data_IF_228003064078
#
_entry.id   IF_228003064078
#
_cell.length_a   1.000
_cell.length_b   1.000
_cell.length_c   1.000
_cell.angle_alpha   90.00
_cell.angle_beta   90.00
_cell.angle_gamma   90.00
#
_symmetry.space_group_name_H-M   'P 1'
#
loop_
_entity.id
_entity.type
_entity.pdbx_description
1 polymer ?
#
# COMPACT_ATOMS: atom_id res chain seq x y z
N UNK A 1 16.94 -1.84 -0.20
CA UNK A 1 15.84 -1.46 0.46
C UNK A 1 15.09 -0.26 0.25
N UNK A 2 14.84 -0.06 -1.26
CA UNK A 2 14.63 1.61 -1.10
C UNK A 2 13.56 2.05 -1.37
N UNK A 3 12.24 1.13 -1.32
CA UNK A 3 10.53 1.61 -1.88
C UNK A 3 10.56 1.96 -0.26
N UNK A 4 10.46 1.09 0.63
CA UNK A 4 10.28 1.33 2.30
C UNK A 4 10.51 2.98 2.69
N UNK A 5 11.51 3.22 2.40
CA UNK A 5 11.41 4.41 2.36
C UNK A 5 11.61 5.65 1.57
N UNK A 6 11.30 5.74 0.35
CA UNK A 6 10.79 6.41 -0.39
C UNK A 6 11.48 7.09 -1.41
N UNK A 7 13.17 6.16 -1.52
CA UNK A 7 14.58 6.91 -1.67
C UNK A 7 14.83 5.17 -3.12
N UNK A 8 15.45 6.08 -3.86
CA UNK A 8 16.25 5.76 -4.80
C UNK A 8 17.03 4.53 -3.96
N UNK A 9 17.36 2.88 -4.74
CA UNK A 9 18.19 1.95 -4.40
C UNK A 9 19.96 2.90 -4.16
N UNK A 10 20.58 2.66 -2.72
CA UNK A 10 21.69 3.27 -2.57
C UNK A 10 22.93 2.66 -3.27
N UNK A 11 22.61 1.19 -3.90
CA UNK A 11 23.52 0.59 -4.01
C UNK A 11 22.60 -0.05 -5.57
N UNK A 12 23.10 -0.05 -6.79
CA UNK A 12 22.01 -0.38 -8.23
C UNK A 12 22.55 -1.81 -8.45
N UNK A 13 21.87 -2.48 -8.72
CA UNK A 13 21.73 -3.84 -8.94
C UNK A 13 22.20 -3.78 -10.68
N UNK A 14 22.73 -3.14 -11.18
CA UNK A 14 24.12 -3.38 -12.03
C UNK A 14 25.13 -3.12 -11.88
N UNK A 15 25.31 -2.30 -10.18
CA UNK A 15 26.79 -2.18 -9.71
C UNK A 15 27.42 -3.21 -8.95
N UNK A 16 26.14 -4.40 -8.93
CA UNK A 16 26.76 -5.42 -8.00
C UNK A 16 26.92 -6.68 -8.80
N UNK A 17 28.54 -6.88 -9.02
CA UNK A 17 28.90 -8.04 -10.06
C UNK A 17 29.00 -8.95 -8.96
N UNK A 18 28.74 -9.54 -7.40
CA UNK A 18 29.28 -10.04 -6.73
C UNK A 18 27.90 -11.48 -7.37
N UNK A 19 28.49 -12.97 -7.29
CA UNK A 19 27.60 -13.76 -7.88
C UNK A 19 26.70 -14.15 -6.29
N UNK A 20 25.78 -15.30 -6.39
CA UNK A 20 25.15 -15.50 -5.30
C UNK A 20 26.40 -16.70 -4.98
N UNK A 21 26.68 -16.87 -3.30
CA UNK A 21 27.53 -17.57 -2.56
C UNK A 21 26.82 -19.51 -3.30
N UNK A 22 27.23 -20.15 -3.32
CA UNK A 22 26.98 -21.55 -3.43
C UNK A 22 26.12 -22.13 -2.26
N UNK A 23 25.47 -22.92 -2.86
CA UNK A 23 24.72 -23.98 -1.68
C UNK A 23 25.74 -24.48 -0.74
N UNK A 24 25.64 -24.57 0.97
CA UNK A 24 26.47 -24.88 1.60
C UNK A 24 26.18 -26.58 1.35
N UNK A 25 27.43 -27.51 1.92
CA UNK A 25 27.11 -28.80 1.68
C UNK A 25 26.02 -29.07 2.77
N UNK A 26 26.22 -28.52 4.13
CA UNK A 26 25.27 -28.91 5.38
C UNK A 26 23.81 -28.35 5.12
N UNK A 27 22.81 -29.95 4.79
CA UNK A 27 21.75 -29.53 4.78
C UNK A 27 20.71 -28.91 5.87
N UNK A 28 21.13 -28.48 6.87
CA UNK A 28 21.12 -27.44 7.98
C UNK A 28 20.93 -26.23 7.80
N UNK A 29 21.94 -25.30 7.23
CA UNK A 29 22.21 -23.88 6.38
C UNK A 29 21.59 -23.91 5.08
N UNK A 30 21.02 -25.00 4.55
CA UNK A 30 20.59 -24.62 2.84
C UNK A 30 19.12 -23.87 3.33
N UNK A 31 18.83 -24.05 3.63
CA UNK A 31 17.01 -23.20 4.10
C UNK A 31 17.49 -21.75 4.15
N UNK A 32 18.62 -21.66 5.59
CA UNK A 32 18.96 -20.27 5.36
C UNK A 32 19.40 -19.32 4.09
N UNK A 33 20.45 -19.55 3.19
CA UNK A 33 20.61 -19.79 1.96
C UNK A 33 19.97 -19.03 1.70
N UNK A 34 18.96 -20.38 0.93
CA UNK A 34 17.39 -19.77 0.41
C UNK A 34 17.40 -18.60 0.99
N UNK A 35 16.78 -18.78 2.02
CA UNK A 35 15.97 -17.27 2.79
C UNK A 35 16.84 -15.77 2.28
N UNK A 36 18.11 -16.07 1.95
CA UNK A 36 18.36 -14.53 1.63
C UNK A 36 18.72 -14.24 0.40
N UNK A 37 18.58 -15.79 -0.92
CA UNK A 37 18.63 -15.54 -1.92
C UNK A 37 16.83 -14.84 -2.28
N UNK A 38 15.75 -15.29 -1.62
CA UNK A 38 14.57 -15.00 -1.12
C UNK A 38 14.20 -13.22 -1.14
N UNK A 39 15.30 -12.89 0.14
CA UNK A 39 14.80 -11.37 0.17
C UNK A 39 15.74 -10.71 -1.03
N UNK A 40 16.58 -10.43 -1.41
CA UNK A 40 17.20 -10.48 -2.60
C UNK A 40 16.55 -10.10 -3.84
N UNK A 41 15.87 -11.30 -4.42
CA UNK A 41 15.04 -11.45 -5.55
C UNK A 41 13.69 -10.25 -4.74
N UNK A 42 13.27 -10.57 -3.84
CA UNK A 42 12.33 -9.31 -3.61
C UNK A 42 12.79 -8.28 -3.13
N UNK A 43 14.27 -7.77 -3.05
CA UNK A 43 14.54 -6.48 -2.72
C UNK A 43 14.64 -5.98 -4.38
N UNK A 44 15.34 -6.69 -5.57
CA UNK A 44 15.28 -6.15 -6.92
C UNK A 44 13.65 -5.84 -7.69
N UNK A 45 13.07 -6.92 -6.81
CA UNK A 45 11.45 -6.51 -7.28
C UNK A 45 11.33 -5.40 -7.04
N UNK A 46 11.24 -5.23 -5.76
CA UNK A 46 11.15 -3.71 -5.06
C UNK A 46 11.84 -2.18 -5.66
N UNK A 47 13.04 -2.31 -5.75
CA UNK A 47 13.75 -1.41 -6.62
C UNK A 47 13.34 -1.20 -7.62
N UNK A 48 12.74 -2.09 -8.70
CA UNK A 48 12.13 -2.58 -10.09
C UNK A 48 10.54 -1.64 -9.58
N UNK A 49 10.15 -1.85 -8.96
CA UNK A 49 8.84 -1.24 -8.63
C UNK A 49 9.18 0.21 -8.69
N UNK A 50 9.87 1.22 -7.54
CA UNK A 50 10.15 2.25 -7.54
C UNK A 50 10.31 2.72 -8.83
N UNK A 51 11.86 2.53 -9.30
CA UNK A 51 12.24 2.42 -11.12
C UNK A 51 11.13 2.77 -11.73
N UNK A 52 10.75 1.68 -12.46
CA UNK A 52 9.46 1.62 -13.23
C UNK A 52 7.88 2.02 -12.82
N UNK A 53 8.06 2.46 -12.04
CA UNK A 53 6.52 3.11 -11.66
C UNK A 53 6.34 4.64 -11.10
N UNK A 54 7.40 4.86 -10.37
CA UNK A 54 7.53 5.90 -9.17
C UNK A 54 8.92 7.06 -9.09
N UNK A 55 9.81 6.84 -9.90
CA UNK A 55 10.71 7.34 -10.15
C UNK A 55 10.62 8.63 -10.86
N UNK A 56 10.90 9.64 -10.79
CA UNK A 56 10.46 10.76 -11.72
C UNK A 56 10.71 10.56 -13.67
N UNK A 57 11.25 10.06 -14.04
CA UNK A 57 11.37 9.77 -14.98
C UNK A 57 10.04 8.76 -15.89
N UNK A 58 9.44 7.72 -14.79
CA UNK A 58 8.67 6.99 -14.64
C UNK A 58 7.43 7.63 -14.55
N UNK A 59 7.41 9.00 -13.74
CA UNK A 59 6.08 10.10 -13.63
C UNK A 59 5.77 10.53 -15.06
N UNK A 60 6.59 10.86 -16.01
CA UNK A 60 6.67 10.82 -17.37
C UNK A 60 6.45 9.79 -17.98
N UNK A 61 6.15 8.62 -17.70
CA UNK A 61 5.84 7.64 -19.30
C UNK A 61 3.91 7.80 -19.02
N UNK A 62 3.61 7.69 -20.22
CA UNK A 62 2.21 7.79 -20.78
C UNK A 62 1.12 6.81 -20.20
N UNK A 63 0.39 6.52 -20.36
CA UNK A 63 -0.74 6.12 -19.49
C UNK A 63 -0.67 4.56 -20.23
N UNK A 64 -0.67 4.29 -21.63
CA UNK A 64 -0.47 3.21 -21.99
C UNK A 64 0.96 2.44 -21.77
N UNK A 65 2.52 3.17 -21.37
CA UNK A 65 3.86 2.53 -21.01
C UNK A 65 3.70 2.26 -19.55
N UNK A 66 3.38 2.93 -19.29
CA UNK A 66 2.84 2.97 -17.32
C UNK A 66 2.00 1.37 -17.15
N UNK A 67 0.98 1.25 -17.85
CA UNK A 67 0.30 0.04 -18.13
C UNK A 67 0.80 -0.69 -18.46
N UNK A 68 1.76 -1.02 -19.28
CA UNK A 68 2.48 -2.14 -19.67
C UNK A 68 3.70 -2.52 -18.61
N UNK A 69 4.15 -1.44 -18.31
CA UNK A 69 5.55 -1.81 -16.95
C UNK A 69 4.73 -3.21 -15.96
N UNK A 70 3.74 -2.68 -15.25
CA UNK A 70 2.89 -2.98 -14.12
C UNK A 70 2.50 -4.02 -14.53
N UNK A 71 2.51 -4.19 -15.44
CA UNK A 71 1.74 -5.71 -16.19
C UNK A 71 2.65 -6.45 -15.97
N UNK A 72 3.87 -6.32 -16.67
CA UNK A 72 5.08 -6.96 -16.39
C UNK A 72 5.71 -7.16 -15.01
N UNK A 73 5.50 -5.55 -14.47
CA UNK A 73 5.93 -6.24 -12.67
C UNK A 73 5.02 -7.14 -12.00
N UNK A 74 3.89 -7.29 -12.19
CA UNK A 74 2.86 -8.22 -11.52
C UNK A 74 3.52 -9.41 -12.21
N UNK A 75 3.45 -9.59 -13.60
CA UNK A 75 4.33 -11.04 -13.63
C UNK A 75 5.18 -11.42 -12.89
N UNK A 76 6.13 -10.67 -12.99
CA UNK A 76 7.39 -11.06 -11.88
C UNK A 76 7.34 -11.29 -10.20
N UNK A 77 5.97 -10.70 -10.03
CA UNK A 77 5.95 -10.54 -8.17
C UNK A 77 5.47 -12.30 -8.56
N UNK A 78 4.38 -12.56 -9.49
CA UNK A 78 3.60 -14.13 -9.48
C UNK A 78 4.35 -15.27 -9.28
N UNK A 79 5.85 -14.98 -10.18
CA UNK A 79 7.15 -15.98 -10.22
C UNK A 79 7.84 -15.60 -9.00
N UNK A 80 7.64 -15.20 -8.35
CA UNK A 80 8.65 -14.81 -7.18
C UNK A 80 7.57 -15.63 -6.05
N UNK A 81 6.46 -14.91 -6.15
CA UNK A 81 5.58 -15.62 -4.76
C UNK A 81 5.31 -17.06 -5.54
N UNK A 82 5.53 -17.72 -6.62
CA UNK A 82 5.41 -18.94 -6.86
C UNK A 82 6.64 -20.06 -6.75
N UNK A 83 7.91 -19.04 -6.92
CA UNK A 83 8.99 -19.92 -6.59
C UNK A 83 9.12 -20.12 -5.01
N UNK A 84 8.36 -18.92 -4.06
CA UNK A 84 8.78 -19.21 -2.74
C UNK A 84 7.75 -20.49 -2.06
N UNK A 85 6.50 -20.05 -2.69
CA UNK A 85 5.52 -21.22 -2.61
C UNK A 85 6.17 -22.64 -2.22
N UNK A 86 6.79 -22.99 -2.77
CA UNK A 86 8.26 -24.22 -2.73
C UNK A 86 8.81 -24.39 -1.80
N UNK A 87 9.20 -23.44 -1.17
CA UNK A 87 10.14 -23.24 0.38
C UNK A 87 9.86 -24.54 1.53
N UNK A 88 10.42 -25.05 2.16
CA UNK A 88 10.40 -26.01 2.71
C UNK A 88 11.65 -25.90 3.79
N UNK A 89 11.83 -25.70 4.75
CA UNK A 89 12.72 -25.24 6.15
C UNK A 89 13.39 -27.13 6.30
N UNK A 90 12.55 -28.01 6.15
CA UNK A 90 13.08 -29.08 6.47
C UNK A 90 13.88 -29.17 7.47
N UNK A 91 14.98 -29.96 7.43
CA UNK A 91 15.81 -30.22 8.43
C UNK A 91 16.86 -28.74 8.59
N UNK A 92 16.33 -27.46 8.45
CA UNK A 92 17.08 -26.29 8.83
C UNK A 92 17.37 -26.37 10.65
N UNK A 93 18.51 -25.77 11.06
CA UNK A 93 18.80 -25.27 12.00
C UNK A 93 17.82 -24.11 12.52
N UNK A 94 17.08 -24.29 13.32
CA UNK A 94 16.35 -23.30 14.03
C UNK A 94 14.73 -23.36 13.17
N UNK A 95 14.15 -24.34 12.47
CA UNK A 95 13.16 -24.47 11.51
C UNK A 95 12.10 -24.06 12.15
N UNK A 96 12.05 -24.06 13.50
CA UNK A 96 10.85 -22.88 13.87
C UNK A 96 10.57 -21.98 13.60
N UNK A 97 11.86 -20.83 12.91
CA UNK A 97 11.91 -19.60 12.70
C UNK A 97 11.35 -19.28 11.44
N UNK A 98 11.10 -20.28 10.58
CA UNK A 98 10.48 -20.12 9.11
C UNK A 98 8.70 -19.96 9.15
N UNK A 99 8.33 -20.30 10.44
CA UNK A 99 6.95 -20.18 10.14
C UNK A 99 5.68 -19.40 9.78
N UNK A 100 7.05 -18.00 10.16
CA UNK A 100 6.46 -17.05 9.53
C UNK A 100 6.51 -16.53 7.86
N UNK A 101 7.80 -17.13 7.18
CA UNK A 101 8.15 -16.78 5.60
C UNK A 101 6.54 -17.11 5.15
N UNK A 102 6.50 -17.74 4.63
CA UNK A 102 4.96 -18.14 3.55
C UNK A 102 3.86 -17.26 4.26
N UNK A 103 3.40 -16.99 5.36
CA UNK A 103 2.60 -16.25 5.63
C UNK A 103 2.96 -14.23 5.33
N UNK A 104 4.46 -14.10 5.52
CA UNK A 104 5.00 -12.77 5.44
C UNK A 104 5.46 -12.77 3.73
N UNK A 105 5.43 -14.06 2.91
CA UNK A 105 5.48 -13.63 1.20
C UNK A 105 3.78 -13.71 0.77
N UNK A 106 3.42 -13.79 1.17
CA UNK A 106 1.32 -13.49 0.98
C UNK A 106 1.63 -11.85 1.27
N UNK A 107 1.75 -11.79 2.31
CA UNK A 107 1.61 -10.11 2.64
C UNK A 107 2.39 -9.33 1.15
N UNK A 108 3.61 -9.71 1.42
CA UNK A 108 4.63 -8.88 0.53
C UNK A 108 4.40 -9.45 -1.15
N UNK A 109 3.74 -9.99 -1.48
CA UNK A 109 3.12 -10.49 -3.22
C UNK A 109 1.93 -9.06 -2.90
N UNK A 110 0.40 -9.48 -2.24
CA UNK A 110 -0.20 -8.56 -1.89
C UNK A 110 -0.01 -7.01 -2.32
N UNK A 111 0.97 -6.64 -0.99
CA UNK A 111 1.64 -5.43 -0.75
C UNK A 111 2.11 -4.83 -2.02
N UNK A 112 3.23 -5.42 -2.98
CA UNK A 112 3.79 -5.41 -3.99
C UNK A 112 2.97 -4.86 -5.15
N UNK A 113 1.63 -5.76 -5.66
CA UNK A 113 0.58 -5.77 -6.13
C UNK A 113 -0.39 -4.58 -5.87
N UNK A 114 -1.01 -3.77 -4.91
CA UNK A 114 -1.26 -2.86 -4.52
C UNK A 114 -0.10 -1.78 -5.01
N UNK A 115 1.03 -1.52 -4.77
CA UNK A 115 1.73 -0.68 -5.24
C UNK A 115 1.65 -0.52 -7.04
N UNK A 116 1.93 -2.01 -7.27
CA UNK A 116 1.76 -1.93 -9.30
C UNK A 116 0.28 -1.59 -9.72
N UNK A 117 -0.25 -1.73 -8.84
CA UNK A 117 -2.10 -1.51 -9.25
C UNK A 117 -2.50 0.21 -8.59
N UNK A 118 -1.65 0.62 -7.85
CA UNK A 118 -1.90 1.64 -7.64
C UNK A 118 -1.47 2.97 -8.72
N UNK A 119 -0.07 2.34 -8.98
CA UNK A 119 0.16 3.22 -10.54
C UNK A 119 -0.10 3.11 -11.63
N UNK A 120 -1.58 2.20 -11.78
CA UNK A 120 -2.58 1.92 -13.18
C UNK A 120 -3.32 3.31 -12.96
N UNK A 121 -3.32 3.60 -14.27
CA UNK A 121 -4.29 4.99 -14.88
C UNK A 121 -5.39 5.03 -14.36
N UNK A 122 -6.37 5.71 -14.00
CA UNK A 122 -7.84 5.64 -14.09
C UNK A 122 -8.57 5.09 -14.89
N UNK A 123 -9.47 4.29 -14.66
CA UNK A 123 -10.37 4.37 -15.54
C UNK A 123 -11.68 5.10 -15.78
N UNK A 124 -12.25 5.27 -17.19
CA UNK A 124 -13.11 6.10 -17.27
C UNK A 124 -14.88 5.26 -17.57
N UNK A 125 -15.66 5.14 -16.89
CA UNK A 125 -15.55 5.63 -15.78
C UNK A 125 -15.06 5.02 -14.71
N UNK A 126 -14.52 5.92 -13.27
CA UNK A 126 -14.40 5.04 -12.31
C UNK A 126 -14.74 3.55 -11.58
N UNK A 127 -14.07 2.78 -11.82
CA UNK A 127 -14.63 1.26 -10.90
C UNK A 127 -14.45 1.44 -9.38
N UNK A 128 -14.67 2.43 -8.99
CA UNK A 128 -14.64 2.79 -7.35
C UNK A 128 -15.08 3.75 -6.73
N UNK A 129 -15.72 4.46 -6.03
CA UNK A 129 -15.75 5.96 -5.71
C UNK A 129 -14.57 7.38 -5.19
N UNK A 130 -13.23 6.25 -4.83
CA UNK A 130 -11.87 6.38 -4.94
C UNK A 130 -11.25 6.99 -6.21
N UNK A 131 -11.98 6.11 -6.80
CA UNK A 131 -10.68 6.20 -8.70
C UNK A 131 -9.75 5.06 -8.25
N UNK A 132 -9.62 4.85 -7.26
CA UNK A 132 -8.69 3.54 -7.21
C UNK A 132 -9.00 2.80 -8.48
N UNK A 133 -8.32 1.81 -9.11
CA UNK A 133 -8.62 0.66 -9.52
C UNK A 133 -9.28 -0.68 -8.53
N UNK A 134 -10.14 -1.36 -8.60
CA UNK A 134 -10.97 -2.67 -8.26
C UNK A 134 -9.78 -3.55 -7.51
N UNK A 135 -8.85 -3.65 -8.82
CA UNK A 135 -7.28 -4.41 -8.15
C UNK A 135 -6.56 -4.12 -7.01
N UNK A 136 -6.34 -2.90 -7.07
CA UNK A 136 -5.84 -2.36 -6.14
C UNK A 136 -6.23 -1.90 -4.50
N UNK A 137 -7.26 -1.78 -4.70
CA UNK A 137 -8.39 -2.36 -3.51
C UNK A 137 -8.82 -3.26 -3.11
N UNK A 138 -8.66 -4.52 -3.54
CA UNK A 138 -8.89 -5.73 -3.71
C UNK A 138 -7.17 -6.23 -2.58
N UNK A 139 -6.20 -6.16 -3.92
CA UNK A 139 -4.99 -6.51 -3.02
C UNK A 139 -4.77 -5.81 -2.10
N UNK A 140 -4.95 -4.55 -2.00
CA UNK A 140 -4.90 -3.95 -0.61
C UNK A 140 -5.58 -4.71 0.52
N UNK A 141 -6.73 -4.87 0.75
CA UNK A 141 -8.08 -5.56 1.45
C UNK A 141 -7.22 -6.82 1.84
N UNK A 142 -6.89 -7.65 1.16
CA UNK A 142 -6.26 -9.12 0.85
C UNK A 142 -4.78 -8.61 1.68
N UNK A 143 -4.07 -7.85 2.00
CA UNK A 143 -3.12 -7.24 2.16
C UNK A 143 -3.37 -7.33 3.94
N UNK A 144 -3.89 -6.30 3.81
CA UNK A 144 -4.39 -6.47 5.45
C UNK A 144 -5.16 -7.27 6.09
N UNK A 145 -5.62 -8.01 5.29
CA UNK A 145 -6.55 -9.37 6.04
C UNK A 145 -5.43 -10.44 6.54
N UNK A 146 -4.00 -10.73 5.65
CA UNK A 146 -3.28 -11.62 5.77
C UNK A 146 -2.54 -10.60 7.08
N UNK A 147 -2.28 -9.43 6.75
CA UNK A 147 -1.57 -8.93 8.26
C UNK A 147 -1.96 -8.81 9.76
N UNK A 148 -3.50 -8.90 9.66
CA UNK A 148 -4.26 -8.80 11.08
C UNK A 148 -4.51 -10.97 11.40
N UNK A 149 -4.81 -11.88 10.13
CA UNK A 149 -4.15 -13.08 10.54
C UNK A 149 -2.63 -13.57 11.09
N UNK A 150 -2.28 -13.25 10.54
CA UNK A 150 -0.40 -13.54 11.06
C UNK A 150 -0.35 -12.49 12.56
N UNK A 151 -0.30 -11.47 12.72
CA UNK A 151 -0.55 -11.46 14.08
C UNK A 151 -0.86 -12.14 15.00
N UNK A 152 -3.08 -12.33 14.85
CA UNK A 152 -3.44 -12.98 16.14
C UNK A 152 -2.71 -14.59 15.65
N UNK A 153 -2.32 -14.87 14.76
CA UNK A 153 -1.40 -16.26 14.98
C UNK A 153 -0.30 -16.30 15.49
N UNK A 154 0.56 -15.75 15.30
CA UNK A 154 2.10 -15.87 15.60
C UNK A 154 2.16 -15.24 17.10
N UNK A 155 1.23 -13.61 17.63
CA UNK A 155 1.11 -13.27 18.99
C UNK A 155 1.14 -14.37 20.31
N UNK A 156 0.38 -15.21 19.79
CA UNK A 156 -0.28 -16.33 21.29
C UNK A 156 0.99 -17.65 20.98
N UNK A 157 2.19 -17.64 20.21
CA UNK A 157 2.59 -19.04 19.90
C UNK A 157 4.17 -18.76 20.25
N UNK A 158 4.82 -17.86 19.92
CA UNK A 158 5.85 -17.54 20.40
C UNK A 158 6.60 -16.18 20.09
N UNK A 159 7.37 -15.49 20.83
CA UNK A 159 7.89 -14.05 20.86
C UNK A 159 8.83 -13.98 19.50
N UNK A 160 9.90 -14.83 19.51
CA UNK A 160 11.28 -14.63 18.59
C UNK A 160 10.64 -15.08 17.27
N UNK A 161 9.76 -15.51 17.00
CA UNK A 161 9.13 -15.74 14.97
C UNK A 161 8.15 -14.37 15.05
N UNK A 162 7.21 -13.81 16.46
CA UNK A 162 6.68 -13.03 16.16
C UNK A 162 7.87 -11.33 15.90
N UNK A 163 8.94 -11.41 16.67
CA UNK A 163 9.71 -10.67 16.47
C UNK A 163 10.34 -10.61 14.73
N UNK A 164 10.50 -11.80 14.49
CA UNK A 164 11.26 -12.49 13.70
C UNK A 164 10.01 -11.24 11.87
N UNK A 165 8.97 -11.54 12.27
CA UNK A 165 7.98 -10.99 11.39
C UNK A 165 7.52 -9.67 11.26
N UNK A 166 7.83 -8.81 12.88
CA UNK A 166 7.95 -7.29 12.57
C UNK A 166 8.85 -6.84 11.75
N UNK A 167 10.04 -7.73 11.89
CA UNK A 167 11.01 -6.46 11.90
C UNK A 167 11.95 -6.84 10.20
N UNK A 168 10.95 -8.10 9.84
CA UNK A 168 11.42 -8.44 8.47
C UNK A 168 10.22 -8.35 7.39
N UNK A 169 9.40 -7.88 8.00
CA UNK A 169 7.59 -7.60 7.44
C UNK A 169 6.63 -6.99 7.41
N UNK A 170 6.68 -6.54 8.75
CA UNK A 170 5.68 -5.11 9.13
C UNK A 170 6.37 -3.93 8.90
N UNK A 171 7.74 -3.60 9.48
CA UNK A 171 8.28 -2.64 8.90
C UNK A 171 8.97 -2.23 8.10
N UNK A 172 9.22 -3.31 7.16
CA UNK A 172 9.05 -3.50 5.62
C UNK A 172 8.07 -3.03 4.79
N UNK A 173 6.71 -3.17 5.70
CA UNK A 173 5.52 -3.35 4.59
C UNK A 173 5.25 -1.48 4.32
N UNK A 174 5.32 -1.01 3.13
CA UNK A 174 4.80 0.34 2.76
C UNK A 174 3.31 0.74 3.41
N UNK A 175 3.24 1.46 4.14
CA UNK A 175 1.92 1.89 4.74
C UNK A 175 0.70 1.71 3.64
N UNK A 176 1.16 1.30 2.71
CA UNK A 176 0.22 1.56 1.44
C UNK A 176 -0.82 0.95 1.33
N UNK A 177 -1.42 -0.62 1.55
CA UNK A 177 -2.55 -1.09 1.82
C UNK A 177 -3.64 -0.30 2.89
N UNK A 178 -2.97 -0.12 3.81
CA UNK A 178 -3.63 0.88 4.69
C UNK A 178 -4.47 2.18 4.36
N UNK A 179 -3.55 3.11 3.44
CA UNK A 179 -3.78 4.13 3.07
C UNK A 179 -4.44 3.95 1.95
N UNK A 180 -4.52 2.83 1.50
CA UNK A 180 -5.60 2.50 -0.21
C UNK A 180 -7.27 2.16 0.23
N UNK A 181 -7.16 1.06 1.16
CA UNK A 181 -8.09 1.10 2.20
C UNK A 181 -9.07 2.23 3.05
N UNK A 182 -8.15 2.98 3.64
CA UNK A 182 -8.63 4.49 4.26
C UNK A 182 -9.31 5.65 2.88
N UNK A 183 -8.51 5.51 1.94
CA UNK A 183 -9.09 6.51 0.62
C UNK A 183 -10.17 5.57 0.19
N UNK A 184 -10.14 4.53 0.11
CA UNK A 184 -11.50 3.78 -0.31
C UNK A 184 -12.76 3.96 0.53
N UNK A 185 -12.41 3.83 2.09
CA UNK A 185 -13.57 3.75 2.94
C UNK A 185 -14.07 5.57 3.25
N UNK A 186 -13.44 6.24 3.41
CA UNK A 186 -13.76 7.54 3.00
C UNK A 186 -14.34 8.11 2.13
N UNK A 187 -14.04 7.20 1.01
CA UNK A 187 -14.86 7.56 -0.31
C UNK A 187 -16.12 7.30 -0.61
N UNK A 188 -16.17 5.80 -0.40
CA UNK A 188 -17.76 4.84 -0.75
C UNK A 188 -18.14 5.02 0.69
N UNK A 189 -17.73 4.59 1.99
CA UNK A 189 -18.41 4.69 3.12
C UNK A 189 -18.90 3.30 3.65
N UNK A 190 -17.85 2.64 3.23
CA UNK A 190 -17.33 1.03 3.36
C UNK A 190 -17.30 0.61 4.84
N UNK A 191 -18.44 0.11 5.57
CA UNK A 191 -18.36 -0.57 6.87
C UNK A 191 -17.48 -2.00 7.02
N UNK A 192 -17.27 -2.13 5.82
CA UNK A 192 -16.61 -4.11 6.07
C UNK A 192 -15.25 -2.96 6.06
N UNK A 193 -14.62 -2.32 5.22
CA UNK A 193 -13.36 -1.75 5.27
C UNK A 193 -12.88 -0.93 6.33
N UNK A 194 -13.95 0.17 6.61
CA UNK A 194 -13.62 0.56 8.20
C UNK A 194 -13.40 -0.24 9.06
N UNK A 195 -14.25 -1.41 9.51
CA UNK A 195 -14.13 -2.49 10.09
C UNK A 195 -12.71 -3.11 10.43
N UNK A 196 -12.01 -3.27 8.80
CA UNK A 196 -10.70 -4.12 8.89
C UNK A 196 -9.58 -2.76 8.91
N UNK A 197 -9.89 -1.61 8.87
CA UNK A 197 -8.41 -0.82 9.04
C UNK A 197 -8.34 -0.40 11.27
N UNK A 198 -10.22 -0.23 11.72
CA UNK A 198 -9.70 -0.89 12.88
C UNK A 198 -9.32 -2.02 13.47
N UNK A 199 -9.28 -3.40 13.00
CA UNK A 199 -8.93 -4.68 13.55
C UNK A 199 -7.53 -4.86 13.06
N UNK A 200 -7.05 -4.24 12.02
CA UNK A 200 -5.61 -4.34 11.95
C UNK A 200 -5.07 -3.11 12.76
N UNK A 201 -5.45 -1.77 12.98
CA UNK A 201 -4.86 -1.05 14.04
C UNK A 201 -4.77 -1.65 15.07
N UNK A 202 -6.15 -2.26 15.80
CA UNK A 202 -5.88 -2.49 17.12
C UNK A 202 -4.79 -3.99 17.29
N UNK A 203 -4.74 -4.80 15.74
CA UNK A 203 -4.37 -5.94 16.09
C UNK A 203 -2.15 -5.43 15.85
N UNK A 204 -2.14 -4.45 15.76
CA UNK A 204 -0.83 -3.78 16.13
C UNK A 204 -0.17 -3.54 17.02
N UNK A 205 -1.06 -3.17 17.99
CA UNK A 205 -0.81 -2.85 19.52
C UNK A 205 0.12 -3.49 20.31
N UNK A 206 -0.08 -4.65 19.91
CA UNK A 206 0.67 -6.26 20.81
C UNK A 206 2.16 -5.85 19.71
N UNK A 207 2.19 -5.18 18.46
CA UNK A 207 3.51 -5.33 17.89
C UNK A 207 4.33 -4.45 19.05
N UNK A 208 4.13 -3.06 19.47
CA UNK A 208 3.94 -1.96 19.85
C UNK A 208 5.37 -2.24 21.29
N UNK A 209 4.96 -3.65 21.82
CA UNK A 209 6.26 -3.74 22.97
C UNK A 209 7.56 -4.42 22.31
N UNK A 210 7.60 -4.74 21.27
CA UNK A 210 8.83 -5.52 20.24
C UNK A 210 9.82 -4.30 19.54
N UNK A 211 8.84 -3.27 18.89
CA UNK A 211 9.94 -2.14 18.27
C UNK A 211 9.33 -0.86 18.23
N UNK A 212 9.89 0.04 18.73
CA UNK A 212 9.48 1.44 18.69
C UNK A 212 8.94 1.78 17.63
N UNK A 213 9.27 1.17 16.20
CA UNK A 213 8.83 1.11 14.40
C UNK A 213 7.19 0.84 14.65
N UNK A 214 7.25 -0.46 15.36
CA UNK A 214 5.85 -1.20 15.29
C UNK A 214 4.89 -0.24 16.24
N UNK A 215 5.32 0.53 17.26
CA UNK A 215 4.74 1.10 18.06
C UNK A 215 3.99 2.72 17.70
N UNK A 216 4.56 3.24 16.67
CA UNK A 216 4.50 4.57 15.93
C UNK A 216 3.93 3.82 14.87
N UNK A 217 3.66 3.03 13.92
CA UNK A 217 2.81 2.09 13.59
C UNK A 217 1.25 2.06 13.61
N UNK A 218 1.40 1.39 15.01
CA UNK A 218 0.45 1.63 15.64
C UNK A 218 -0.34 2.55 15.83
N UNK A 219 0.19 3.36 16.26
CA UNK A 219 -0.36 5.24 16.55
C UNK A 219 -0.64 5.22 15.02
N UNK A 220 0.17 5.62 14.03
CA UNK A 220 -0.49 6.00 12.87
C UNK A 220 -1.94 5.72 12.20
N UNK A 221 -1.57 4.19 12.22
CA UNK A 221 -3.04 3.70 11.91
C UNK A 221 -4.45 4.00 12.26
N UNK A 222 -4.36 3.92 14.03
CA UNK A 222 -5.12 4.55 14.67
C UNK A 222 -5.94 6.08 14.32
N UNK A 223 -4.58 6.56 14.06
CA UNK A 223 -5.09 7.90 13.77
C UNK A 223 -5.99 8.16 12.46
N UNK A 224 -5.46 6.97 11.54
CA UNK A 224 -6.30 7.05 10.12
C UNK A 224 -7.86 6.32 10.24
N UNK A 225 -7.71 5.04 11.02
CA UNK A 225 -8.77 4.63 11.19
C UNK A 225 -9.91 5.62 12.30
N UNK A 226 -9.58 6.67 12.87
CA UNK A 226 -10.39 7.55 13.71
C UNK A 226 -10.77 8.47 12.80
N UNK A 227 -10.19 9.36 11.90
CA UNK A 227 -10.32 10.06 10.56
C UNK A 227 -11.59 9.17 9.67
N UNK A 228 -11.55 8.39 9.58
CA UNK A 228 -11.79 7.32 8.38
C UNK A 228 -13.56 7.23 8.99
N UNK A 229 -13.51 6.75 10.77
CA UNK A 229 -14.77 6.55 11.14
C UNK A 229 -15.31 8.32 11.16
N UNK A 230 -15.11 9.53 11.17
CA UNK A 230 -15.55 10.54 11.49
C UNK A 230 -16.32 10.64 10.09
N UNK A 231 -15.41 10.46 8.90
CA UNK A 231 -16.24 10.52 7.40
C UNK A 231 -17.11 9.50 7.11
N UNK A 232 -16.93 8.29 7.72
CA UNK A 232 -18.39 7.41 7.52
C UNK A 232 -19.10 8.15 7.80
N UNK A 233 -19.08 8.31 9.33
CA UNK A 233 -20.28 8.96 10.08
C UNK A 233 -20.88 9.80 9.76
N UNK A 234 -20.48 10.86 9.47
CA UNK A 234 -20.55 12.08 8.32
C UNK A 234 -21.65 12.06 7.29
N UNK A 235 -21.13 11.01 6.38
CA UNK A 235 -21.92 10.31 5.21
C UNK A 235 -23.37 9.72 5.36
N UNK A 236 -23.34 8.79 6.68
CA UNK A 236 -24.49 8.26 7.40
C UNK A 236 -25.49 9.23 7.20
N UNK A 237 -24.66 10.34 8.44
CA UNK A 237 -26.24 11.08 8.58
C UNK A 237 -26.51 11.79 7.29
N UNK A 238 -25.69 12.29 6.13
CA UNK A 238 -26.77 12.79 5.29
C UNK A 238 -27.14 11.95 4.50
N UNK A 239 -27.41 10.49 4.45
CA UNK A 239 -27.84 9.80 3.55
C UNK A 239 -29.75 9.43 4.78
N UNK A 240 -29.64 9.44 6.16
CA UNK A 240 -30.51 9.71 6.73
C UNK A 240 -31.37 11.05 6.77
N UNK A 241 -30.91 12.08 6.82
CA UNK A 241 -31.24 13.30 6.98
C UNK A 241 -32.03 13.71 5.81
N UNK A 242 -31.26 12.67 4.39
CA UNK A 242 -32.36 13.33 2.88
C UNK A 242 -33.26 12.59 2.81
N UNK A 243 -33.69 11.59 3.63
CA UNK A 243 -34.72 10.51 3.86
C UNK A 243 -36.00 11.15 4.30
N UNK A 244 -35.19 12.34 5.59
CA UNK A 244 -36.49 12.91 6.62
C UNK A 244 -36.83 14.35 6.16
N UNK A 245 -37.78 15.08 5.31
CA UNK A 245 -38.04 16.51 4.81
C UNK A 245 -37.78 17.57 5.94
N UNK A 246 -36.65 17.75 6.52
CA UNK A 246 -36.73 18.41 7.42
C UNK A 246 -35.36 19.40 7.15
N UNK A 247 -35.36 21.20 7.12
CA UNK A 247 -34.38 22.26 7.17
C UNK A 247 -33.05 21.43 6.83
N UNK A 248 -32.58 21.51 5.63
CA UNK A 248 -30.53 21.56 5.47
C UNK A 248 -30.59 22.21 6.94
N UNK A 249 -29.70 21.86 8.05
CA UNK A 249 -28.79 22.00 8.79
C UNK A 249 -27.50 21.34 8.23
N UNK A 250 -26.17 22.15 7.35
CA UNK A 250 -24.76 21.92 6.86
C UNK A 250 -24.42 20.91 8.02
N UNK A 251 -24.16 19.59 7.90
CA UNK A 251 -23.26 19.14 9.15
C UNK A 251 -21.67 19.59 8.69
N UNK A 252 -21.50 19.56 9.88
CA UNK A 252 -19.75 19.77 9.74
C UNK A 252 -19.30 18.09 9.02
N UNK A 253 -18.95 18.40 7.97
CA UNK A 253 -17.60 17.81 7.25
C UNK A 253 -16.58 17.54 7.67
N UNK A 254 -15.68 16.94 8.26
CA UNK A 254 -14.44 16.80 8.70
C UNK A 254 -13.64 18.18 7.89
N UNK A 255 -13.40 19.11 8.90
CA UNK A 255 -13.55 20.81 8.05
C UNK A 255 -12.90 20.54 6.94
N UNK A 256 -13.01 21.88 5.81
CA UNK A 256 -12.04 21.97 4.99
C UNK A 256 -10.40 21.93 4.75
N UNK A 257 -10.19 22.12 6.62
CA UNK A 257 -8.65 22.23 6.87
C UNK A 257 -8.14 20.41 6.88
N UNK A 258 -8.81 19.25 7.39
CA UNK A 258 -8.89 18.01 6.63
C UNK A 258 -8.60 17.37 5.43
N UNK A 259 -9.21 18.13 4.54
CA UNK A 259 -9.78 18.01 3.21
C UNK A 259 -7.87 18.66 2.53
N UNK A 260 -7.49 19.33 3.07
CA UNK A 260 -6.63 20.61 2.49
C UNK A 260 -5.24 19.34 2.67
N UNK A 261 -5.21 19.15 4.31
CA UNK A 261 -3.59 17.90 4.37
C UNK A 261 -4.44 16.75 3.12
N UNK A 262 -5.33 15.84 3.56
CA UNK A 262 -5.56 15.08 2.46
C UNK A 262 -4.88 15.23 1.08
N UNK A 263 -5.73 16.00 0.83
CA UNK A 263 -4.74 16.90 -0.65
C UNK A 263 -3.32 16.90 -0.93
N UNK A 264 -2.91 17.74 0.32
CA UNK A 264 -1.23 17.65 0.15
C UNK A 264 -0.78 16.46 0.18
N UNK A 265 -1.49 15.29 1.08
CA UNK A 265 -0.53 13.72 0.78
C UNK A 265 -1.08 13.21 -0.18
N UNK A 266 -1.83 13.74 -1.26
CA UNK A 266 -2.13 12.77 -2.69
C UNK A 266 -3.25 11.66 -2.55
N UNK A 267 -4.20 11.96 -0.95
CA UNK A 267 -5.04 11.32 -0.36
C UNK A 267 -6.25 11.75 -0.34
N UNK A 268 -6.21 13.07 -1.66
CA UNK A 268 -7.43 13.87 -1.36
C UNK A 268 -8.30 13.01 -2.63
N UNK A 269 -9.75 13.38 -2.84
CA UNK A 269 -10.25 12.95 -4.10
C UNK A 269 -10.40 13.79 -5.64
N UNK A 270 -8.89 14.11 -5.71
CA UNK A 270 -8.20 14.49 -6.91
C UNK A 270 -8.10 13.10 -8.11
N UNK A 271 -8.64 11.99 -7.41
CA UNK A 271 -8.76 10.58 -7.75
C UNK A 271 -9.38 10.58 -9.36
N UNK A 272 -10.84 11.02 -8.44
CA UNK A 272 -11.85 11.15 -9.64
C UNK A 272 -11.44 12.84 -10.21
N UNK A 273 -11.85 12.68 -12.13
CA UNK A 273 -11.98 13.79 -12.71
C UNK A 273 -12.77 14.92 -11.92
N UNK A 274 -12.58 16.24 -12.14
CA UNK A 274 -12.28 17.41 -11.37
C UNK A 274 -14.39 17.73 -12.47
N UNK A 275 -14.45 17.10 -13.10
CA UNK A 275 -15.62 17.33 -14.03
C UNK A 275 -17.06 16.76 -13.46
N UNK A 276 -17.06 15.90 -12.32
CA UNK A 276 -18.30 15.44 -11.76
C UNK A 276 -18.88 16.16 -10.41
N UNK A 277 -17.39 17.52 -9.98
CA UNK A 277 -17.80 18.39 -9.05
C UNK A 277 -17.90 19.85 -9.83
N UNK A 278 -19.11 19.87 -10.70
CA UNK A 278 -19.12 21.29 -10.92
C UNK A 278 -20.22 21.27 -11.27
N UNK A 279 -21.20 22.22 -11.44
CA UNK A 279 -22.35 22.49 -11.51
C UNK A 279 -22.71 22.61 -13.39
N UNK A 280 -23.77 22.29 -13.79
CA UNK A 280 -24.88 22.83 -14.81
C UNK A 280 -24.85 23.96 -15.05
N UNK A 281 -24.13 24.78 -15.37
CA UNK A 281 -24.48 25.32 -16.41
C UNK A 281 -23.31 26.61 -17.32
N UNK A 282 -23.57 26.46 -18.96
CA UNK A 282 -23.41 27.59 -19.66
C UNK A 282 -22.65 26.86 -20.41
N UNK A 283 -22.37 27.05 -21.88
CA UNK A 283 -21.51 26.11 -22.96
C UNK A 283 -20.83 27.20 -23.77
N UNK A 284 -19.90 26.97 -24.61
CA UNK A 284 -19.54 27.18 -25.42
C UNK A 284 -18.51 26.17 -26.40
N UNK A 285 -18.94 25.44 -27.85
CA UNK A 285 -18.09 24.35 -28.55
C UNK A 285 -16.82 25.14 -28.32
N UNK A 286 -15.57 24.81 -28.45
CA UNK A 286 -14.49 24.85 -29.29
C UNK A 286 -12.84 24.19 -28.66
N UNK A 287 -12.56 23.26 -29.37
CA UNK A 287 -11.17 22.75 -28.63
C UNK A 287 -11.07 21.40 -28.00
N UNK A 288 -11.99 20.63 -28.27
CA UNK A 288 -11.60 18.78 -27.50
C UNK A 288 -10.92 18.25 -28.33
N UNK A 289 -9.19 18.59 -28.47
CA UNK A 289 -7.70 17.45 -28.74
C UNK A 289 -7.07 17.60 -27.00
N UNK A 290 -7.00 18.60 -26.39
CA UNK A 290 -5.87 18.31 -25.60
C UNK A 290 -6.24 17.81 -24.43
N UNK A 291 -7.09 17.14 -24.20
CA UNK A 291 -7.66 16.40 -23.11
C UNK A 291 -6.86 15.10 -22.13
N UNK A 292 -6.31 14.22 -22.94
CA UNK A 292 -5.17 12.89 -22.77
C UNK A 292 -4.28 13.34 -22.18
N UNK A 293 -3.42 14.48 -22.37
CA UNK A 293 -1.89 14.71 -21.94
C UNK A 293 -2.62 15.31 -20.98
N UNK A 294 -3.08 16.79 -20.51
CA UNK A 294 -3.85 16.86 -18.95
C UNK A 294 -4.32 16.19 -18.03
N UNK A 295 -4.83 15.07 -18.37
CA UNK A 295 -5.00 14.10 -17.54
C UNK A 295 -3.92 13.10 -17.15
N UNK A 296 -2.78 12.56 -18.11
CA UNK A 296 -1.74 12.36 -17.57
C UNK A 296 -0.64 13.23 -16.76
N UNK A 297 -0.89 14.36 -17.16
CA UNK A 297 -0.63 15.31 -16.05
C UNK A 297 -0.94 15.18 -14.48
N UNK A 298 -1.90 15.74 -14.69
CA UNK A 298 -2.58 15.42 -13.22
C UNK A 298 -2.73 14.28 -12.73
N UNK A 299 -3.17 13.20 -13.01
CA UNK A 299 -2.31 11.71 -12.77
C UNK A 299 -0.79 11.15 -12.13
N UNK A 300 0.06 12.34 -12.76
CA UNK A 300 1.37 11.76 -12.23
C UNK A 300 1.50 13.07 -11.24
N UNK A 301 1.24 14.08 -10.95
CA UNK A 301 1.22 14.84 -10.42
C UNK A 301 0.34 14.28 -8.41
N UNK A 302 -0.64 13.57 -9.36
CA UNK A 302 -1.49 12.56 -7.78
C UNK A 302 -0.73 11.71 -7.48
N UNK A 303 0.13 10.87 -8.20
CA UNK A 303 0.91 9.77 -7.76
C UNK A 303 2.37 10.14 -7.13
N UNK A 304 2.75 11.19 -7.66
CA UNK A 304 4.37 11.85 -7.19
C UNK A 304 3.59 12.36 -5.75
N UNK A 305 2.40 13.12 -5.47
CA UNK A 305 2.29 13.74 -4.09
C UNK A 305 1.49 12.38 -3.41
N UNK A 306 1.09 11.28 -3.79
CA UNK A 306 0.98 10.30 -2.84
C UNK A 306 2.28 9.97 -2.47
N UNK A 307 2.91 9.24 -3.52
CA UNK A 307 4.35 8.59 -2.94
C UNK A 307 5.55 9.34 -2.20
N UNK A 308 5.54 10.64 -2.06
CA UNK A 308 6.21 11.45 -1.26
C UNK A 308 5.21 11.78 -0.07
N UNK A 309 4.27 11.75 0.08
CA UNK A 309 3.53 11.69 1.67
C UNK A 309 3.71 10.24 2.19
N UNK A 310 3.57 8.96 1.54
CA UNK A 310 3.58 8.19 1.92
C UNK A 310 5.32 7.78 2.58
N UNK A 311 6.37 8.26 1.67
CA UNK A 311 7.43 8.62 2.24
C UNK A 311 7.79 9.37 3.31
N UNK A 312 7.16 10.65 3.77
CA UNK A 312 7.03 11.11 4.53
C UNK A 312 6.51 10.32 5.71
N UNK A 313 4.96 9.84 5.63
CA UNK A 313 5.06 8.98 6.84
C UNK A 313 6.08 7.88 7.33
N UNK A 314 6.61 7.23 6.23
CA UNK A 314 7.36 6.08 6.45
C UNK A 314 8.96 6.53 7.36
N UNK A 315 9.46 7.32 7.50
CA UNK A 315 9.87 8.17 7.65
C UNK A 315 9.99 8.43 9.00
N UNK A 316 8.69 8.63 9.43
CA UNK A 316 8.33 8.59 10.99
C UNK A 316 8.36 7.27 11.58
N UNK A 317 8.54 6.53 11.16
CA UNK A 317 8.67 5.02 11.70
C UNK A 317 10.27 5.16 11.49
N UNK A 318 10.79 5.42 11.16
CA UNK A 318 12.62 5.66 11.50
C UNK A 318 12.81 5.93 12.99
N UNK A 319 13.16 5.01 13.63
CA UNK A 319 13.59 4.90 14.92
C UNK A 319 14.61 3.56 14.98
N UNK A 320 15.91 3.68 15.60
CA UNK A 320 16.78 3.31 16.10
C UNK A 320 17.87 2.27 14.82
N UNK A 321 17.99 2.63 13.42
CA UNK A 321 18.85 2.37 12.58
C UNK A 321 19.94 2.92 12.84
#
# INVERSE_FOLDING_TARGET
MSLCLGRTSTLQDYDIAVEYPELPDDPGLRPWRLLYQYWTEYSKIVGRVYELLFSARALCDSAAERSRKAQKLEEEIKDWRTTMARFEPGDAYHAFFFGWMIPGADLSYYLLLTLVYRALPPTQPPETPSGLSLLCVESARRALQLHQHVMLTFRAKDTYVMKGYVDWTILQCPFVPFLVIFCHTISSGDLDDLKLLEEVATSLQAAGSLSEGAERLYRLCMVFYQVAKVYVDAKRQEVENTNTTSEYQPIAYPGEQFDSYLNALGLGPSLAPSMLRGHADIGNNDGVEAIPELFDVEMAQSLEDWYLGNRHMMGLLESDF
#
